data_IF_486334206134
#
_entry.id   IF_486334206134
#
_cell.length_a   1.000
_cell.length_b   1.000
_cell.length_c   1.000
_cell.angle_alpha   90.00
_cell.angle_beta   90.00
_cell.angle_gamma   90.00
#
_symmetry.space_group_name_H-M   'P 1'
#
loop_
_entity.id
_entity.type
_entity.pdbx_description
1 polymer ?
#
# COMPACT_ATOMS: atom_id res chain seq x y z
N UNK A 1 12.51 26.07 2.05
CA UNK A 1 11.81 25.05 2.27
C UNK A 1 12.56 24.57 1.09
N UNK A 2 12.71 23.37 1.31
CA UNK A 2 13.96 22.34 0.76
C UNK A 2 12.79 21.24 0.18
N UNK A 3 13.12 21.49 -0.66
CA UNK A 3 12.38 20.18 -1.86
C UNK A 3 12.74 19.31 -2.79
N UNK A 4 12.54 17.49 -2.46
CA UNK A 4 12.76 16.58 -3.50
C UNK A 4 13.02 16.84 -4.63
N UNK A 5 11.87 17.11 -5.20
CA UNK A 5 12.65 17.72 -6.68
C UNK A 5 13.35 18.72 -6.65
N UNK A 6 13.53 19.96 -6.22
CA UNK A 6 14.44 20.81 -6.74
C UNK A 6 15.83 20.03 -6.49
N UNK A 7 16.09 19.11 -5.52
CA UNK A 7 17.47 18.17 -5.11
C UNK A 7 17.42 17.17 -6.30
N UNK A 8 16.40 16.71 -7.07
CA UNK A 8 16.45 15.76 -8.24
C UNK A 8 16.50 16.67 -9.54
N UNK A 9 16.07 17.76 -9.35
CA UNK A 9 16.82 18.67 -11.10
C UNK A 9 18.17 19.22 -10.54
N UNK A 10 18.54 19.60 -9.72
CA UNK A 10 19.93 19.94 -9.11
C UNK A 10 20.97 18.84 -9.49
N UNK A 11 20.39 17.47 -9.92
CA UNK A 11 21.29 16.40 -9.63
C UNK A 11 21.83 16.01 -8.37
N UNK A 12 21.72 16.33 -7.21
CA UNK A 12 22.09 15.65 -6.16
C UNK A 12 21.64 14.31 -5.79
N UNK A 13 21.22 14.23 -6.30
CA UNK A 13 21.33 12.11 -6.36
C UNK A 13 22.17 11.57 -7.58
N UNK A 14 23.18 11.36 -7.49
CA UNK A 14 24.61 10.20 -8.16
C UNK A 14 23.62 9.15 -8.64
N UNK A 15 23.01 8.24 -8.11
CA UNK A 15 22.64 7.15 -8.60
C UNK A 15 21.75 7.40 -10.08
N UNK A 16 22.40 6.38 -11.13
CA UNK A 16 21.71 6.58 -12.23
C UNK A 16 20.51 5.77 -12.06
N UNK A 17 19.40 6.09 -13.20
CA UNK A 17 18.32 5.56 -13.20
C UNK A 17 18.22 4.24 -13.48
N UNK A 18 19.64 3.54 -13.88
CA UNK A 18 19.36 2.09 -13.87
C UNK A 18 19.82 0.85 -12.71
N UNK A 19 20.39 1.64 -11.85
CA UNK A 19 20.15 1.66 -10.67
C UNK A 19 19.34 1.37 -9.70
N UNK A 20 18.25 2.09 -9.89
CA UNK A 20 16.85 2.52 -9.33
C UNK A 20 15.81 1.10 -9.50
N UNK A 21 16.40 -0.46 -8.80
CA UNK A 21 15.16 -1.32 -9.37
C UNK A 21 14.06 -1.39 -8.80
N UNK A 22 13.78 0.00 -7.93
CA UNK A 22 12.36 0.57 -7.27
C UNK A 22 11.40 -0.57 -6.77
N UNK A 23 10.32 -0.78 -7.23
CA UNK A 23 9.48 -2.11 -6.96
C UNK A 23 9.64 -3.10 -7.05
N UNK A 24 10.56 -3.25 -8.15
CA UNK A 24 11.22 -5.02 -8.21
C UNK A 24 12.19 -4.95 -6.76
N UNK A 25 13.21 -4.38 -6.70
CA UNK A 25 13.71 -4.28 -5.63
C UNK A 25 13.40 -4.27 -4.05
N UNK A 26 12.15 -3.50 -4.03
CA UNK A 26 11.67 -3.54 -2.58
C UNK A 26 10.55 -5.06 -2.53
N UNK A 27 9.85 -5.31 -3.52
CA UNK A 27 9.30 -6.98 -3.82
C UNK A 27 10.28 -8.00 -3.22
N UNK A 28 11.41 -7.92 -4.17
CA UNK A 28 12.42 -9.17 -3.70
C UNK A 28 12.67 -8.70 -1.89
N UNK A 29 12.65 -7.89 -1.47
CA UNK A 29 13.46 -7.62 -0.46
C UNK A 29 12.43 -7.42 0.82
N UNK A 30 10.89 -7.75 0.28
CA UNK A 30 9.73 -8.20 0.99
C UNK A 30 9.69 -9.70 1.46
N UNK A 31 9.61 -10.37 0.17
CA UNK A 31 9.14 -11.47 0.12
C UNK A 31 10.67 -12.63 0.70
N UNK A 32 11.94 -12.32 0.56
CA UNK A 32 13.46 -12.47 1.03
C UNK A 32 12.95 -12.31 2.54
N UNK A 33 12.35 -11.74 3.47
CA UNK A 33 11.68 -11.05 4.64
C UNK A 33 10.79 -11.80 4.93
N UNK A 34 9.79 -12.80 4.19
CA UNK A 34 9.10 -13.32 4.38
C UNK A 34 7.36 -12.33 5.15
N UNK A 35 7.01 -10.75 4.32
CA UNK A 35 6.65 -9.86 4.52
C UNK A 35 5.60 -9.74 3.68
N UNK A 36 4.75 -10.15 4.38
CA UNK A 36 3.03 -9.88 3.41
C UNK A 36 3.11 -8.42 3.32
N UNK A 37 2.36 -7.91 2.33
CA UNK A 37 1.70 -6.16 2.52
C UNK A 37 0.64 -6.73 1.64
N UNK A 38 -0.04 -5.06 1.94
CA UNK A 38 -1.30 -5.14 1.35
C UNK A 38 -1.22 -3.92 0.13
N UNK A 39 -1.85 -4.01 -1.12
CA UNK A 39 -1.82 -3.48 -2.35
C UNK A 39 -2.67 -2.90 -2.23
N UNK A 40 -2.70 -1.71 -2.87
CA UNK A 40 -4.07 -0.84 -3.50
C UNK A 40 -5.29 -1.29 -3.80
N UNK A 41 -5.45 -2.41 -4.47
CA UNK A 41 -6.37 -3.38 -4.71
C UNK A 41 -6.72 -4.11 -3.89
N UNK A 42 -5.74 -4.74 -2.99
CA UNK A 42 -6.55 -5.46 -1.77
C UNK A 42 -6.90 -4.51 -0.82
N UNK A 43 -6.41 -3.34 -0.86
CA UNK A 43 -7.14 -2.78 0.36
C UNK A 43 -8.76 -1.46 -0.03
N UNK A 44 -8.78 -1.49 -1.57
CA UNK A 44 -9.87 -1.77 -2.47
C UNK A 44 -11.54 -2.59 -1.88
N UNK A 45 -10.52 -4.26 -1.83
CA UNK A 45 -11.39 -4.79 -1.13
C UNK A 45 -11.94 -4.76 0.12
N UNK A 46 -11.09 -4.32 0.78
CA UNK A 46 -11.41 -4.15 2.39
C UNK A 46 -12.62 -3.11 2.32
N UNK A 47 -11.97 -2.00 1.74
CA UNK A 47 -12.89 -0.88 1.84
C UNK A 47 -14.40 -1.37 0.93
N UNK A 48 -14.69 -2.38 0.10
CA UNK A 48 -15.54 -2.78 -0.18
C UNK A 48 -16.58 -3.71 0.70
N UNK A 49 -15.79 -4.22 1.22
CA UNK A 49 -16.54 -5.13 2.09
C UNK A 49 -16.96 -4.55 3.37
N UNK A 50 -16.20 -3.10 3.90
CA UNK A 50 -16.65 -2.16 4.98
C UNK A 50 -17.97 -1.46 4.57
N UNK A 51 -17.82 -1.04 2.64
CA UNK A 51 -19.35 0.14 2.48
C UNK A 51 -20.19 -1.11 2.53
N UNK A 52 -20.20 -2.14 2.33
CA UNK A 52 -21.58 -3.33 2.00
C UNK A 52 -21.69 -3.92 3.24
N UNK A 53 -20.82 -4.06 4.58
CA UNK A 53 -21.39 -3.76 5.66
C UNK A 53 -21.92 -2.62 6.25
N UNK A 54 -21.74 -1.33 6.36
CA UNK A 54 -22.14 -0.11 6.38
C UNK A 54 -23.47 0.03 5.92
N UNK A 55 -23.38 -0.31 4.59
CA UNK A 55 -24.82 -0.14 3.91
C UNK A 55 -26.19 -0.58 4.41
N UNK A 56 -26.28 -2.30 4.79
CA UNK A 56 -26.99 -3.00 5.69
C UNK A 56 -27.37 -2.00 7.16
N UNK A 57 -26.53 -1.32 7.66
CA UNK A 57 -27.03 -0.75 9.21
C UNK A 57 -27.31 0.84 8.73
N UNK A 58 -27.45 1.12 7.17
CA UNK A 58 -27.59 2.51 7.06
C UNK A 58 -26.58 3.68 7.80
N UNK A 59 -25.47 2.92 7.42
CA UNK A 59 -24.07 3.77 7.42
C UNK A 59 -22.87 3.85 6.22
N UNK A 60 -22.37 4.93 6.11
CA UNK A 60 -21.72 5.02 5.02
C UNK A 60 -20.40 3.44 4.50
N UNK A 61 -20.05 3.45 6.09
CA UNK A 61 -18.90 2.00 5.88
C UNK A 61 -19.62 1.82 7.17
N UNK A 62 -18.94 0.50 7.86
CA UNK A 62 -18.73 -0.33 9.01
C UNK A 62 -16.81 -1.03 9.18
N UNK A 63 -16.28 0.10 10.14
CA UNK A 63 -14.90 -0.68 9.75
C UNK A 63 -14.37 -2.12 10.21
N UNK A 64 -14.09 -2.98 10.04
CA UNK A 64 -13.15 -3.88 10.39
C UNK A 64 -12.16 -3.85 11.48
N UNK A 65 -12.46 -3.62 12.59
CA UNK A 65 -11.45 -3.20 14.03
C UNK A 65 -10.82 -4.38 14.16
N UNK A 66 -10.73 -5.66 13.52
CA UNK A 66 -10.16 -7.10 13.76
C UNK A 66 -8.81 -6.97 13.29
N UNK A 67 -7.56 -7.59 12.72
CA UNK A 67 -6.54 -7.56 12.01
C UNK A 67 -6.80 -8.82 11.46
N UNK A 68 -7.11 -9.69 12.17
CA UNK A 68 -7.65 -11.24 11.48
C UNK A 68 -8.42 -11.14 9.94
N UNK A 69 -9.62 -10.29 10.43
CA UNK A 69 -10.21 -10.09 9.53
C UNK A 69 -10.22 -9.32 8.69
N UNK A 70 -9.32 -8.41 8.71
CA UNK A 70 -9.45 -7.43 7.49
C UNK A 70 -7.89 -7.68 6.61
N UNK A 71 -7.12 -8.86 7.16
CA UNK A 71 -5.83 -9.43 6.63
C UNK A 71 -6.78 -10.36 5.76
N UNK A 72 -7.81 -11.31 6.39
CA UNK A 72 -8.65 -11.98 5.36
C UNK A 72 -10.11 -11.00 3.96
N UNK A 73 -10.20 -10.23 4.71
CA UNK A 73 -10.94 -9.07 3.66
C UNK A 73 -9.62 -8.54 2.41
N UNK A 74 -8.51 -8.24 3.10
CA UNK A 74 -7.49 -7.99 1.58
C UNK A 74 -6.92 -8.72 0.86
N UNK A 75 -7.47 -9.98 1.12
CA UNK A 75 -7.46 -11.09 0.36
C UNK A 75 -8.45 -12.01 -0.30
N UNK A 76 -9.72 -11.49 -0.07
CA UNK A 76 -10.87 -11.76 -0.87
C UNK A 76 -11.16 -11.42 -2.13
#
# INVERSE_FOLDING_TARGET
VYSISEDIEQGKFTETADMRLGRAGLVQLLENRGITYVTFSDWEKIDCIERAAGNRKNKPREKIASWGELLRAAKA
#
